data_IF_256057266808
#
_entry.id   IF_256057266808
#
_cell.length_a   1.000
_cell.length_b   1.000
_cell.length_c   1.000
_cell.angle_alpha   90.00
_cell.angle_beta   90.00
_cell.angle_gamma   90.00
#
_symmetry.space_group_name_H-M   'P 1'
#
loop_
_entity.id
_entity.type
_entity.pdbx_description
1 polymer ?
#
# COMPACT_ATOMS: atom_id res chain seq x y z
N UNK A 1 14.60 -5.79 -14.69
CA UNK A 1 14.01 -6.06 -13.97
C UNK A 1 13.33 -4.44 -13.45
N UNK A 2 11.80 -4.75 -13.52
CA UNK A 2 11.29 -3.23 -13.44
C UNK A 2 11.42 -2.30 -11.71
N UNK A 3 12.30 -1.69 -11.66
CA UNK A 3 12.53 -1.35 -10.23
C UNK A 3 11.30 -0.23 -9.91
N UNK A 4 10.48 -0.18 -10.21
CA UNK A 4 8.94 0.40 -10.07
C UNK A 4 7.84 -0.49 -10.04
N UNK A 5 7.22 -0.78 -8.45
CA UNK A 5 6.03 -1.57 -8.52
C UNK A 5 5.37 -0.54 -8.51
N UNK A 6 4.06 0.05 -9.80
CA UNK A 6 2.84 0.31 -9.66
C UNK A 6 2.11 0.56 -7.67
N UNK A 7 1.60 1.52 -7.98
CA UNK A 7 0.47 2.22 -7.15
C UNK A 7 1.69 1.95 -5.60
N UNK A 8 2.98 2.50 -5.55
CA UNK A 8 3.99 2.35 -4.16
C UNK A 8 2.98 3.96 -3.41
N UNK A 9 2.81 3.18 -1.79
CA UNK A 9 2.15 4.83 -1.11
C UNK A 9 3.07 5.94 -1.33
N UNK A 10 4.60 5.58 -1.55
CA UNK A 10 5.32 7.06 -1.37
C UNK A 10 5.44 7.86 -2.80
N UNK A 11 4.38 7.19 -4.10
CA UNK A 11 3.61 7.83 -5.35
C UNK A 11 2.28 8.43 -5.14
N UNK A 12 1.45 7.43 -4.32
CA UNK A 12 0.24 7.79 -4.06
C UNK A 12 0.25 8.96 -3.36
N UNK A 13 1.11 9.00 -2.66
CA UNK A 13 1.26 10.38 -0.93
C UNK A 13 2.55 10.72 -1.51
N UNK A 14 2.82 11.38 -2.53
CA UNK A 14 3.94 12.25 -3.03
C UNK A 14 3.85 13.61 -1.94
N UNK A 15 2.91 14.24 -1.68
CA UNK A 15 3.11 15.48 -1.07
C UNK A 15 3.24 15.29 0.19
N UNK A 16 2.90 14.36 0.84
CA UNK A 16 2.92 14.30 2.47
C UNK A 16 4.03 12.75 2.99
N UNK A 17 5.12 12.91 2.10
CA UNK A 17 6.63 11.82 2.21
C UNK A 17 6.54 12.34 3.71
N UNK A 18 7.10 13.47 4.20
CA UNK A 18 7.58 13.87 5.43
C UNK A 18 6.69 12.96 6.17
N UNK A 19 5.23 13.76 6.57
CA UNK A 19 4.79 12.98 7.32
C UNK A 19 4.33 11.29 7.32
N UNK A 20 4.47 10.42 6.39
CA UNK A 20 4.37 9.14 6.31
C UNK A 20 5.71 8.89 7.22
N UNK A 21 7.03 9.78 6.75
CA UNK A 21 8.24 9.12 7.33
C UNK A 21 7.86 9.22 8.77
N UNK A 22 7.52 10.51 9.57
CA UNK A 22 6.94 10.32 10.95
C UNK A 22 6.14 9.76 11.59
N UNK A 23 4.95 9.08 10.40
CA UNK A 23 3.93 8.38 11.06
C UNK A 23 4.31 6.84 10.79
N UNK A 24 5.56 6.61 10.31
CA UNK A 24 6.28 5.33 10.46
C UNK A 24 6.85 5.06 11.51
N UNK A 25 7.50 5.77 12.24
CA UNK A 25 8.37 6.05 13.44
C UNK A 25 7.19 6.28 14.81
N UNK A 26 6.60 6.54 14.84
CA UNK A 26 5.70 7.13 15.63
C UNK A 26 4.50 6.77 15.81
N UNK A 27 4.36 6.08 14.79
CA UNK A 27 2.17 4.86 14.57
C UNK A 27 2.40 3.71 14.30
N UNK A 28 2.27 2.83 15.49
CA UNK A 28 2.68 1.42 14.92
C UNK A 28 1.48 0.64 14.09
N UNK A 29 0.24 1.62 14.15
CA UNK A 29 -0.93 1.09 13.21
C UNK A 29 -0.64 1.35 11.87
N UNK A 30 -0.13 2.44 11.85
CA UNK A 30 0.42 3.10 10.06
C UNK A 30 1.53 2.33 9.54
N UNK A 31 2.56 2.00 10.56
CA UNK A 31 3.75 1.17 10.19
C UNK A 31 3.08 -0.21 9.54
N UNK A 32 2.03 -0.89 10.64
CA UNK A 32 2.26 -2.33 10.37
C UNK A 32 0.86 -2.04 9.10
N UNK A 33 0.24 -1.32 8.75
CA UNK A 33 -0.67 -1.01 7.22
C UNK A 33 -0.17 -1.00 6.11
N UNK A 34 1.35 -0.07 6.60
CA UNK A 34 2.02 0.38 5.45
C UNK A 34 2.78 -0.74 4.67
N UNK A 35 3.65 -1.56 5.99
CA UNK A 35 4.37 -3.02 5.42
C UNK A 35 3.01 -3.57 5.24
N UNK A 36 1.97 -4.27 4.92
CA UNK A 36 0.99 -4.84 4.70
C UNK A 36 0.70 -4.59 3.32
N UNK A 37 0.03 -3.20 3.07
CA UNK A 37 -0.02 -2.70 1.87
C UNK A 37 0.96 -3.06 1.18
N UNK A 38 2.14 -2.99 1.03
CA UNK A 38 3.43 -3.43 0.49
C UNK A 38 3.41 -4.59 0.22
N UNK A 39 3.96 -5.58 0.66
CA UNK A 39 3.18 -6.70 0.59
C UNK A 39 2.27 -7.28 -0.42
N UNK A 40 1.24 -6.87 -0.28
CA UNK A 40 -0.19 -6.74 -1.03
C UNK A 40 -0.17 -6.49 -2.22
N UNK A 41 0.47 -5.47 -2.48
CA UNK A 41 0.63 -4.67 -3.72
C UNK A 41 2.01 -5.36 -4.86
N UNK A 42 3.02 -5.63 -3.60
CA UNK A 42 3.92 -6.77 -4.38
C UNK A 42 3.34 -8.23 -5.40
N UNK A 43 2.59 -8.70 -4.35
CA UNK A 43 2.02 -9.94 -4.74
C UNK A 43 0.56 -9.40 -6.08
N UNK A 44 0.03 -8.62 -5.97
CA UNK A 44 -0.68 -7.95 -6.81
C UNK A 44 0.24 -7.96 -8.10
N UNK A 45 0.96 -7.31 -8.07
CA UNK A 45 2.22 -6.96 -9.36
C UNK A 45 2.58 -7.78 -9.84
N UNK A 46 3.42 -9.26 -8.92
CA UNK A 46 3.91 -10.47 -9.41
C UNK A 46 3.18 -11.02 -10.39
N UNK A 47 1.64 -11.49 -9.75
CA UNK A 47 0.18 -11.73 -10.56
C UNK A 47 -0.30 -11.14 -12.09
N UNK A 48 -0.31 -9.88 -11.84
CA UNK A 48 -0.35 -9.05 -12.75
C UNK A 48 0.83 -9.01 -13.89
N UNK A 49 2.05 -9.16 -13.72
CA UNK A 49 2.77 -9.18 -14.27
C UNK A 49 3.18 -10.81 -14.97
N UNK A 50 2.47 -11.96 -14.83
CA UNK A 50 1.83 -13.10 -15.26
C UNK A 50 3.40 -13.78 -14.44
N UNK A 51 3.95 -13.39 -13.84
CA UNK A 51 5.51 -13.86 -13.10
C UNK A 51 4.81 -15.12 -11.70
N UNK A 52 3.78 -15.03 -11.91
CA UNK A 52 2.63 -16.02 -10.70
C UNK A 52 1.20 -16.23 -10.84
N UNK A 53 1.20 -17.32 -11.24
CA UNK A 53 -0.10 -18.02 -11.49
C UNK A 53 -1.02 -17.75 -10.58
N UNK A 54 -1.88 -17.49 -10.58
CA UNK A 54 -3.21 -17.17 -9.78
C UNK A 54 -4.07 -16.88 -10.27
N UNK A 55 -5.37 -17.54 -9.42
CA UNK A 55 -7.23 -17.85 -9.82
C UNK A 55 -7.30 -16.25 -10.34
N UNK A 56 -8.70 -16.20 -11.13
CA UNK A 56 -9.20 -14.54 -11.13
C UNK A 56 -9.41 -14.24 -9.02
N UNK A 57 -10.58 -15.61 -8.99
CA UNK A 57 -11.07 -14.95 -7.30
C UNK A 57 -9.90 -14.68 -6.17
N UNK A 58 -8.46 -14.98 -6.19
CA UNK A 58 -7.38 -14.70 -5.80
C UNK A 58 -7.01 -13.52 -5.79
N UNK A 59 -6.57 -13.66 -7.06
CA UNK A 59 -6.41 -11.70 -8.00
C UNK A 59 -7.05 -11.01 -7.36
N UNK A 60 -8.74 -11.14 -7.70
CA UNK A 60 -9.69 -9.67 -6.99
C UNK A 60 -9.65 -9.66 -5.10
N UNK A 61 -9.51 -11.11 -4.87
CA UNK A 61 -9.22 -10.82 -3.19
C UNK A 61 -8.29 -9.97 -3.10
N UNK A 62 -7.04 -10.21 -3.49
CA UNK A 62 -5.53 -9.39 -3.19
C UNK A 62 -6.12 -7.78 -3.54
N UNK A 63 -6.40 -7.37 -4.70
CA UNK A 63 -6.99 -6.18 -5.27
C UNK A 63 -7.82 -5.13 -4.31
N UNK A 64 -9.08 -6.22 -3.64
CA UNK A 64 -9.63 -5.57 -2.96
C UNK A 64 -9.19 -5.43 -1.38
N UNK A 65 -8.36 -6.56 -1.41
CA UNK A 65 -7.49 -6.18 0.52
C UNK A 65 -6.31 -5.00 -0.16
N UNK A 66 -6.18 -4.62 -1.44
CA UNK A 66 -4.76 -3.58 -1.61
C UNK A 66 -5.60 -2.50 -1.25
N UNK A 67 -6.88 -2.12 -1.86
CA UNK A 67 -8.03 -0.87 -1.60
C UNK A 67 -8.00 -0.45 -0.46
N UNK A 68 -8.58 -1.61 0.24
CA UNK A 68 -8.77 -1.54 1.49
C UNK A 68 -8.14 -0.82 2.94
N UNK A 69 -6.97 -1.36 2.56
CA UNK A 69 -6.04 -0.95 2.99
C UNK A 69 -5.01 0.71 2.69
N UNK A 70 -5.31 0.37 1.52
CA UNK A 70 -5.13 2.31 0.78
C UNK A 70 -6.46 2.98 2.18
N UNK A 71 -7.52 2.89 2.07
CA UNK A 71 -8.33 3.54 2.31
C UNK A 71 -8.08 3.52 3.77
N UNK A 72 -7.79 2.63 4.75
CA UNK A 72 -7.13 2.76 6.04
C UNK A 72 -5.92 3.95 6.24
N UNK A 73 -4.96 3.47 5.12
CA UNK A 73 -3.92 4.86 5.24
C UNK A 73 -4.25 5.99 4.92
N UNK A 74 -5.19 6.24 4.36
CA UNK A 74 -5.53 7.42 3.88
C UNK A 74 -6.40 8.18 4.99
N UNK A 75 -7.39 7.61 5.59
CA UNK A 75 -7.42 8.16 6.80
C UNK A 75 -6.58 8.53 8.02
N UNK A 76 -5.41 7.81 8.16
CA UNK A 76 -4.46 8.11 8.81
C UNK A 76 -3.63 9.33 9.04
N UNK A 77 -3.41 9.41 7.12
CA UNK A 77 -2.78 10.93 6.61
C UNK A 77 -3.80 11.99 6.85
N UNK A 78 -4.74 11.63 6.66
CA UNK A 78 -6.02 12.68 6.70
C UNK A 78 -6.02 13.34 7.83
N UNK A 79 -6.23 12.36 8.61
CA UNK A 79 -6.24 13.23 10.16
C UNK A 79 -5.18 13.72 10.48
N UNK A 80 -3.68 13.20 10.38
CA UNK A 80 -2.57 13.72 10.97
C UNK A 80 -2.05 14.44 10.14
N UNK A 81 -2.57 15.22 8.70
CA UNK A 81 -3.16 16.52 8.06
C UNK A 81 -3.46 17.48 8.72
N UNK A 82 -4.68 16.71 9.53
CA UNK A 82 -5.63 18.03 9.67
C UNK A 82 -5.48 18.52 11.16
N UNK A 83 -4.43 17.98 12.15
CA UNK A 83 -4.26 18.21 13.32
C UNK A 83 -3.02 19.00 13.62
#
# INVERSE_FOLDING_TARGET
MSQHTPHELTNIFKRDRALMTTLKQEDAHYARLADEYHEVNREVHRIEAETEAASDERTEALKKKRLGLLDDITVIIDKARAG
#
